data_IF_466607498160
#
_entry.id   IF_466607498160
#
_cell.length_a   1.000
_cell.length_b   1.000
_cell.length_c   1.000
_cell.angle_alpha   90.00
_cell.angle_beta   90.00
_cell.angle_gamma   90.00
#
_symmetry.space_group_name_H-M   'P 1'
#
loop_
_entity.id
_entity.type
_entity.pdbx_description
1 polymer ?
#
# COMPACT_ATOMS: atom_id res chain seq x y z
N UNK A 1 -14.03 -15.27 -7.06
CA UNK A 1 -12.21 -15.05 -6.08
C UNK A 1 -12.62 -13.74 -5.00
N UNK A 2 -12.67 -14.31 -4.16
CA UNK A 2 -12.67 -13.58 -2.64
C UNK A 2 -11.10 -12.72 -3.28
N UNK A 3 -11.21 -11.41 -2.97
CA UNK A 3 -10.61 -10.63 -2.99
C UNK A 3 -10.18 -10.67 -1.00
N UNK A 4 -9.44 -11.37 -0.45
CA UNK A 4 -9.28 -11.18 0.86
C UNK A 4 -8.22 -9.85 1.31
N UNK A 5 -9.05 -8.94 2.06
CA UNK A 5 -8.58 -7.76 2.97
C UNK A 5 -7.83 -8.55 3.68
N UNK A 6 -6.31 -8.40 3.70
CA UNK A 6 -5.58 -8.74 4.35
C UNK A 6 -5.41 -7.97 5.93
N UNK A 7 -6.25 -8.38 6.95
CA UNK A 7 -6.45 -7.53 8.27
C UNK A 7 -5.68 -8.99 8.87
N UNK A 8 -4.38 -8.11 9.34
CA UNK A 8 -3.70 -9.06 10.01
C UNK A 8 -3.61 -8.60 11.40
N UNK A 9 -4.64 -8.60 12.67
CA UNK A 9 -4.99 -7.85 13.49
C UNK A 9 -3.38 -8.49 14.66
N UNK A 10 -2.62 -7.16 14.60
CA UNK A 10 -1.47 -7.99 15.50
C UNK A 10 -1.76 -6.76 16.42
N UNK A 11 -2.40 -7.01 17.09
CA UNK A 11 -2.77 -6.56 18.79
C UNK A 11 -3.34 -7.40 19.68
N UNK A 12 -3.01 -7.57 20.59
CA UNK A 12 -3.09 -8.80 21.27
C UNK A 12 -4.63 -7.65 22.04
N UNK A 13 -5.26 -8.67 23.00
CA UNK A 13 -6.81 -8.36 23.87
C UNK A 13 -6.30 -7.67 24.38
N UNK A 14 -5.20 -6.70 24.67
CA UNK A 14 -4.94 -5.91 26.08
C UNK A 14 -4.90 -4.78 25.02
N UNK A 15 -4.67 -4.66 24.05
CA UNK A 15 -4.11 -3.55 22.77
C UNK A 15 -3.06 -3.10 22.71
N UNK A 16 -2.07 -4.22 23.51
CA UNK A 16 -0.73 -3.95 23.19
C UNK A 16 -0.10 -4.24 21.94
N UNK A 17 0.85 -4.05 21.44
CA UNK A 17 1.73 -4.75 20.16
C UNK A 17 1.77 -6.08 20.40
N UNK A 18 1.67 -6.66 19.00
CA UNK A 18 1.91 -8.69 19.36
C UNK A 18 3.46 -8.81 19.00
N UNK A 19 3.84 -9.52 20.11
CA UNK A 19 5.21 -9.85 20.36
C UNK A 19 5.67 -11.01 19.54
N UNK A 20 6.92 -11.34 18.99
CA UNK A 20 7.45 -12.38 18.39
C UNK A 20 8.37 -13.22 19.13
N UNK A 21 8.43 -14.53 19.20
CA UNK A 21 8.83 -15.44 19.63
C UNK A 21 10.63 -15.33 19.61
N UNK A 22 10.77 -15.18 18.24
CA UNK A 22 12.02 -15.04 17.86
C UNK A 22 12.44 -13.67 16.46
N UNK A 23 13.29 -12.86 16.87
CA UNK A 23 14.01 -11.62 16.14
C UNK A 23 13.74 -11.98 14.18
N UNK A 24 12.59 -11.37 14.04
CA UNK A 24 12.43 -10.92 12.54
C UNK A 24 13.80 -9.56 11.59
N UNK A 25 14.13 -10.04 10.69
CA UNK A 25 14.68 -8.63 9.97
C UNK A 25 13.71 -7.70 9.45
N UNK A 26 13.97 -6.59 9.65
CA UNK A 26 13.22 -5.64 8.97
C UNK A 26 13.46 -5.49 7.18
N UNK A 27 12.08 -5.50 6.57
CA UNK A 27 12.26 -5.90 5.42
C UNK A 27 12.90 -4.55 4.80
N UNK A 28 13.10 -3.07 5.44
CA UNK A 28 13.70 -2.11 5.02
C UNK A 28 15.39 -1.58 5.75
N UNK A 29 15.00 -1.40 6.80
CA UNK A 29 16.42 -1.08 7.55
C UNK A 29 17.18 -2.58 7.76
N UNK A 30 16.72 -3.62 7.75
CA UNK A 30 17.57 -4.73 7.92
C UNK A 30 17.65 -5.22 9.74
N UNK A 31 16.85 -4.07 10.39
CA UNK A 31 17.44 -4.27 11.89
C UNK A 31 16.87 -5.81 12.78
N UNK A 32 17.34 -6.25 13.20
CA UNK A 32 16.55 -6.96 14.36
C UNK A 32 15.47 -6.17 15.05
N UNK A 33 13.81 -7.21 15.14
CA UNK A 33 12.46 -6.70 15.89
C UNK A 33 11.69 -8.12 16.47
N UNK A 34 11.15 -7.75 17.78
CA UNK A 34 10.14 -8.59 17.61
C UNK A 34 8.75 -8.22 17.81
N UNK A 35 8.71 -6.80 18.48
CA UNK A 35 7.44 -5.73 18.33
C UNK A 35 6.75 -5.63 17.22
N UNK A 36 5.28 -6.07 17.12
CA UNK A 36 4.89 -6.15 15.51
C UNK A 36 4.14 -4.92 15.77
N UNK A 37 4.16 -4.38 14.50
CA UNK A 37 2.53 -3.09 14.38
C UNK A 37 1.78 -3.83 13.49
N UNK A 38 0.56 -3.32 14.11
CA UNK A 38 -0.59 -3.07 14.20
C UNK A 38 -0.80 -3.81 12.58
N UNK A 39 -0.17 -3.41 11.59
CA UNK A 39 -0.48 -3.18 9.65
C UNK A 39 0.54 -3.92 9.37
N UNK A 40 1.99 -4.12 9.88
CA UNK A 40 2.84 -4.25 9.22
C UNK A 40 3.69 -5.61 9.89
N UNK A 41 3.87 -6.94 9.37
CA UNK A 41 4.58 -7.71 10.20
C UNK A 41 6.01 -7.94 10.05
N UNK A 42 6.21 -7.31 9.09
CA UNK A 42 7.86 -7.18 7.82
C UNK A 42 8.96 -5.84 7.73
N UNK A 43 8.02 -5.36 9.01
CA UNK A 43 8.61 -4.12 9.67
C UNK A 43 9.10 -4.43 11.17
N UNK A 44 10.08 -3.28 11.54
CA UNK A 44 10.16 -2.84 12.73
C UNK A 44 9.85 -1.82 13.10
N UNK A 45 9.26 -1.46 14.69
CA UNK A 45 8.32 -0.48 14.21
C UNK A 45 8.21 0.77 14.29
N UNK A 46 9.85 1.46 14.05
CA UNK A 46 10.38 2.55 13.83
C UNK A 46 9.76 2.95 12.18
N UNK A 47 10.46 1.94 11.06
CA UNK A 47 9.68 1.52 9.59
C UNK A 47 8.09 1.50 9.52
N UNK A 48 7.62 0.68 10.61
CA UNK A 48 6.13 0.35 10.06
C UNK A 48 5.74 2.00 10.47
N UNK A 49 5.63 2.97 11.54
CA UNK A 49 5.14 3.60 11.61
C UNK A 49 5.26 4.92 10.50
N UNK A 50 6.62 4.72 10.14
CA UNK A 50 6.75 5.82 9.06
C UNK A 50 5.91 5.45 8.11
N UNK A 51 5.77 3.83 7.24
CA UNK A 51 5.26 4.21 6.11
C UNK A 51 3.99 3.88 6.42
N UNK A 52 3.37 3.56 7.70
CA UNK A 52 1.56 4.20 8.06
C UNK A 52 1.42 5.35 7.70
N UNK A 53 2.16 6.10 8.05
CA UNK A 53 1.78 7.81 8.00
C UNK A 53 1.81 7.97 6.73
N UNK A 54 2.73 7.71 5.50
CA UNK A 54 3.33 7.91 4.48
C UNK A 54 1.80 7.79 3.25
N UNK A 55 1.00 6.24 4.38
CA UNK A 55 0.09 5.78 3.09
C UNK A 55 -0.95 6.28 2.75
N UNK A 56 -0.92 8.11 3.95
CA UNK A 56 -2.49 8.88 3.49
C UNK A 56 -1.32 10.41 3.20
N UNK A 57 -0.27 10.22 2.77
CA UNK A 57 0.05 11.37 2.32
C UNK A 57 -0.36 11.82 0.56
N UNK A 58 -0.60 12.67 0.01
CA UNK A 58 -0.87 13.10 -0.78
C UNK A 58 0.05 14.40 -1.47
N UNK A 59 0.10 14.73 -3.16
CA UNK A 59 1.32 15.95 -3.04
C UNK A 59 0.50 16.61 -4.60
N UNK A 60 0.68 17.66 -5.00
CA UNK A 60 -0.03 18.29 -6.15
C UNK A 60 0.85 18.08 -6.98
N UNK A 61 -0.10 17.14 -8.10
CA UNK A 61 1.04 16.95 -9.73
C UNK A 61 0.16 16.99 -10.78
N UNK A 62 -0.46 18.20 -10.58
CA UNK A 62 -1.14 18.86 -11.74
C UNK A 62 0.18 19.28 -12.54
N UNK A 63 -0.08 18.98 -13.88
CA UNK A 63 0.81 19.82 -14.98
C UNK A 63 1.92 18.42 -15.27
N UNK A 64 1.76 17.64 -14.06
CA UNK A 64 2.75 16.27 -14.71
C UNK A 64 1.73 15.34 -15.41
N UNK A 65 2.46 14.51 -16.18
CA UNK A 65 2.23 12.94 -16.67
C UNK A 65 2.97 11.70 -16.34
N UNK A 66 2.39 10.67 -16.09
CA UNK A 66 2.68 9.75 -15.44
C UNK A 66 2.83 8.34 -16.42
N UNK A 67 3.45 7.63 -16.70
CA UNK A 67 3.52 6.46 -16.83
C UNK A 67 3.22 4.67 -15.51
N UNK A 68 2.00 4.47 -15.49
CA UNK A 68 2.26 2.85 -14.73
C UNK A 68 1.68 1.64 -15.90
N UNK A 69 2.85 0.63 -15.62
CA UNK A 69 2.85 -0.35 -15.99
C UNK A 69 2.48 -1.40 -15.19
N UNK A 70 1.30 -2.31 -15.88
CA UNK A 70 0.70 -3.13 -14.55
C UNK A 70 0.07 -2.93 -14.28
N UNK A 71 -0.83 -1.54 -14.82
CA UNK A 71 -2.11 -1.02 -13.78
C UNK A 71 -3.49 -1.72 -13.72
N UNK A 72 -3.64 -2.78 -14.08
CA UNK A 72 -5.10 -2.91 -13.51
C UNK A 72 -5.52 -3.93 -12.51
N UNK A 73 -4.19 -4.47 -11.86
CA UNK A 73 -4.75 -4.59 -10.26
C UNK A 73 -3.43 -4.53 -9.01
N UNK A 74 -3.30 -4.54 -7.84
CA UNK A 74 -2.53 -4.04 -6.72
C UNK A 74 -1.94 -3.18 -7.25
N UNK A 75 -0.55 -3.68 -6.38
CA UNK A 75 0.04 -2.00 -6.64
C UNK A 75 -0.04 -0.98 -7.99
N UNK A 76 -0.04 -1.82 -9.09
CA UNK A 76 -0.36 -0.56 -10.36
C UNK A 76 -1.48 -0.04 -10.11
N UNK A 77 -2.59 -0.73 -9.58
CA UNK A 77 -3.85 0.00 -9.50
C UNK A 77 -4.19 0.80 -8.50
N UNK A 78 -3.42 0.77 -7.36
CA UNK A 78 -3.49 1.60 -6.83
C UNK A 78 -2.87 2.89 -6.99
N UNK A 79 -1.46 2.67 -7.06
CA UNK A 79 -0.63 3.49 -7.60
C UNK A 79 -1.17 4.65 -8.52
N UNK A 80 -1.75 3.82 -9.47
CA UNK A 80 -2.21 4.87 -10.64
C UNK A 80 -3.45 5.94 -10.35
N UNK A 81 -4.29 5.44 -9.38
CA UNK A 81 -5.51 5.80 -8.44
C UNK A 81 -4.93 7.26 -7.48
N UNK A 82 -3.83 6.33 -6.92
CA UNK A 82 -3.27 8.08 -6.15
C UNK A 82 -2.71 8.95 -6.83
N UNK A 83 -1.72 8.85 -8.05
CA UNK A 83 -1.72 9.47 -8.94
C UNK A 83 -2.54 10.56 -9.55
N UNK A 84 -3.64 9.76 -9.63
CA UNK A 84 -5.35 10.46 -10.60
C UNK A 84 -5.42 11.34 -9.18
N UNK A 85 -6.27 10.92 -7.89
CA UNK A 85 -6.00 11.85 -7.57
C UNK A 85 -5.39 12.93 -6.74
N UNK A 86 -4.32 13.40 -7.16
CA UNK A 86 -2.98 13.91 -7.01
C UNK A 86 -3.26 14.52 -7.93
N UNK A 87 -4.03 15.10 -9.12
CA UNK A 87 -4.15 15.68 -10.08
C UNK A 87 -3.35 15.61 -11.69
N UNK A 88 -2.38 14.47 -11.24
CA UNK A 88 -1.73 13.60 -12.45
C UNK A 88 -2.58 13.25 -13.60
N UNK A 89 -1.63 13.79 -14.73
CA UNK A 89 -2.49 12.87 -15.98
C UNK A 89 -1.70 11.18 -15.67
N UNK A 90 -2.45 10.17 -15.97
CA UNK A 90 -1.70 9.10 -15.77
C UNK A 90 -2.32 8.48 -17.51
N UNK A 91 -0.83 7.68 -18.08
CA UNK A 91 -0.54 6.79 -19.17
C UNK A 91 -0.53 5.67 -18.57
N UNK A 92 -1.50 4.82 -18.15
CA UNK A 92 -1.98 3.41 -17.53
C UNK A 92 -1.84 1.94 -18.61
N UNK A 93 -1.03 0.95 -18.13
CA UNK A 93 -0.57 0.10 -19.47
C UNK A 93 -0.65 -1.19 -18.88
N UNK A 94 -1.65 -2.17 -19.53
CA UNK A 94 -1.61 -3.36 -19.00
C UNK A 94 -2.50 -4.17 -20.12
N UNK A 95 -1.90 -5.76 -19.84
CA UNK A 95 -2.16 -6.10 -21.19
C UNK A 95 -4.06 -6.85 -21.21
N UNK A 96 -5.10 -6.19 -20.67
CA UNK A 96 -6.43 -6.23 -20.55
C UNK A 96 -7.08 -4.91 -20.28
N UNK A 97 -6.64 -3.99 -21.24
CA UNK A 97 -7.08 -2.52 -21.38
C UNK A 97 -8.45 -2.03 -20.76
N UNK A 98 -9.73 -3.17 -21.57
CA UNK A 98 -11.37 -3.06 -21.20
C UNK A 98 -11.17 -3.48 -19.60
N UNK A 99 -11.14 -4.28 -18.83
CA UNK A 99 -10.75 -4.83 -17.74
C UNK A 99 -10.67 -3.30 -16.74
N UNK A 100 -9.25 -2.99 -17.32
CA UNK A 100 -8.75 -1.91 -16.60
C UNK A 100 -9.51 -0.64 -16.57
N UNK A 101 -9.86 -0.19 -17.53
CA UNK A 101 -10.91 1.02 -17.98
C UNK A 101 -11.99 0.66 -17.30
N UNK A 102 -12.71 -0.13 -16.98
CA UNK A 102 -13.95 -0.87 -16.53
C UNK A 102 -13.83 -0.34 -14.95
N UNK A 103 -12.80 -1.05 -14.26
CA UNK A 103 -12.58 -0.71 -12.63
C UNK A 103 -11.90 0.64 -12.50
N UNK A 104 -11.27 1.46 -13.19
CA UNK A 104 -11.30 2.72 -12.93
C UNK A 104 -12.43 3.36 -13.27
N UNK A 105 -13.25 3.28 -13.51
CA UNK A 105 -14.48 3.92 -14.05
C UNK A 105 -15.73 3.70 -12.36
N UNK A 106 -15.23 2.60 -12.04
CA UNK A 106 -16.17 2.34 -11.01
C UNK A 106 -15.81 3.22 -9.65
N UNK A 107 -14.76 4.00 -9.58
CA UNK A 107 -13.89 4.48 -8.49
C UNK A 107 -14.76 5.35 -8.12
N UNK A 108 -14.89 6.05 -6.81
CA UNK A 108 -15.33 7.53 -6.49
C UNK A 108 -14.07 8.18 -7.02
N UNK A 109 -14.35 9.16 -7.15
CA UNK A 109 -13.68 10.98 -7.33
C UNK A 109 -13.38 10.98 -6.00
#
# INVERSE_FOLDING_TARGET
>A
GKVEDGTSSAMTVDGRPAELNQPRSCYTCKRRFTLLHFFYDALCPECAALNYAKRRQVADLRGLTAVITGSRVKIGYQTALKLLRCGAIVIATTRFPFDSAQRYAKEAD
#
